data_IF_589505503484
#
_entry.id   IF_589505503484
#
_cell.length_a   1.000
_cell.length_b   1.000
_cell.length_c   1.000
_cell.angle_alpha   90.00
_cell.angle_beta   90.00
_cell.angle_gamma   90.00
#
_symmetry.space_group_name_H-M   'P 1'
#
loop_
_entity.id
_entity.type
_entity.pdbx_description
1 polymer ?
#
# COMPACT_ATOMS: atom_id res chain seq x y z
N UNK A 1 -62.15 -11.78 6.61
CA UNK A 1 -63.12 -11.24 6.60
C UNK A 1 -63.02 -9.97 7.36
N UNK A 2 -63.12 -8.71 6.97
CA UNK A 2 -62.59 -7.38 7.60
C UNK A 2 -64.48 -6.63 7.55
N UNK A 3 -65.05 -6.72 9.09
CA UNK A 3 -66.37 -6.82 9.40
C UNK A 3 -66.03 -4.60 8.86
N UNK A 4 -67.03 -4.30 8.28
CA UNK A 4 -67.56 -3.18 7.83
C UNK A 4 -68.52 -2.68 8.58
N UNK A 5 -67.95 -2.20 9.70
CA UNK A 5 -68.43 -1.99 10.98
C UNK A 5 -67.73 -0.61 12.18
N UNK A 6 -67.20 0.01 11.41
CA UNK A 6 -66.59 1.16 12.49
C UNK A 6 -66.65 2.74 11.61
N UNK A 7 -67.22 3.50 12.16
CA UNK A 7 -67.57 4.68 11.71
C UNK A 7 -67.33 5.41 10.35
N UNK A 8 -67.99 5.28 9.07
CA UNK A 8 -67.65 6.32 7.91
C UNK A 8 -67.66 7.97 8.40
N UNK A 9 -67.93 8.17 9.82
CA UNK A 9 -68.06 9.88 10.22
C UNK A 9 -67.20 10.16 11.17
N UNK A 10 -66.02 9.25 11.99
CA UNK A 10 -65.02 10.00 12.66
C UNK A 10 -63.95 11.00 12.23
N UNK A 11 -64.39 11.73 12.29
CA UNK A 11 -63.60 13.04 12.19
C UNK A 11 -62.51 13.24 12.73
N UNK A 12 -61.18 13.02 12.14
CA UNK A 12 -60.01 12.72 12.00
C UNK A 12 -58.99 14.44 11.97
N UNK A 13 -58.20 14.59 12.56
CA UNK A 13 -57.16 15.92 12.40
C UNK A 13 -55.88 15.24 12.13
N UNK A 14 -55.13 15.65 10.68
CA UNK A 14 -53.76 15.41 10.42
C UNK A 14 -52.75 16.23 11.16
N UNK A 15 -52.09 16.53 11.92
CA UNK A 15 -51.01 17.36 12.11
C UNK A 15 -49.83 16.83 11.72
N UNK A 16 -49.03 18.15 11.52
CA UNK A 16 -47.83 18.18 10.52
C UNK A 16 -46.93 18.60 11.39
N UNK A 17 -45.47 18.02 11.76
CA UNK A 17 -44.41 18.42 12.73
C UNK A 17 -44.88 18.85 13.75
N UNK A 18 -45.34 17.66 14.68
CA UNK A 18 -45.59 17.64 15.76
C UNK A 18 -44.66 17.61 16.65
N UNK A 19 -45.47 18.52 18.00
CA UNK A 19 -44.48 18.70 19.39
C UNK A 19 -44.88 17.19 20.24
N UNK A 20 -43.88 17.97 21.10
CA UNK A 20 -44.30 16.43 22.09
C UNK A 20 -45.06 16.22 22.96
N UNK A 21 -45.88 17.11 23.10
CA UNK A 21 -47.34 17.46 23.73
C UNK A 21 -48.20 16.95 22.90
N UNK A 22 -48.51 17.16 21.46
CA UNK A 22 -48.91 16.68 20.60
C UNK A 22 -49.06 15.38 20.16
N UNK A 23 -47.58 14.65 19.97
CA UNK A 23 -47.36 13.05 20.15
C UNK A 23 -47.88 12.65 21.45
N UNK A 24 -48.20 13.09 22.90
CA UNK A 24 -48.43 12.56 24.01
C UNK A 24 -49.71 12.44 23.75
N UNK A 25 -50.78 13.19 23.06
CA UNK A 25 -52.13 13.39 23.12
C UNK A 25 -52.93 12.62 22.01
N UNK A 26 -52.17 11.97 20.85
CA UNK A 26 -52.37 12.12 19.61
C UNK A 26 -52.74 10.46 19.84
N UNK A 27 -53.57 10.08 18.88
CA UNK A 27 -54.00 8.82 18.51
C UNK A 27 -52.90 7.63 17.85
N UNK A 28 -52.03 8.50 17.12
CA UNK A 28 -50.73 7.77 16.18
C UNK A 28 -49.47 8.63 16.20
N UNK A 29 -48.66 8.64 15.83
CA UNK A 29 -47.63 8.95 15.59
C UNK A 29 -46.76 8.22 14.28
N UNK A 30 -46.50 9.50 13.18
CA UNK A 30 -46.14 8.75 11.81
C UNK A 30 -44.67 9.71 11.54
N UNK A 31 -43.55 8.79 11.14
CA UNK A 31 -42.30 9.14 11.45
C UNK A 31 -42.05 8.87 9.80
N UNK A 32 -42.02 9.80 8.83
CA UNK A 32 -41.53 9.36 7.32
C UNK A 32 -40.37 10.66 6.85
N UNK A 33 -39.20 9.98 6.63
CA UNK A 33 -37.86 10.10 6.13
C UNK A 33 -37.44 10.03 4.72
N UNK A 34 -37.44 10.51 3.63
CA UNK A 34 -36.78 10.61 2.43
C UNK A 34 -35.96 11.51 1.46
N UNK A 35 -35.84 11.08 0.89
CA UNK A 35 -35.47 12.28 -0.07
C UNK A 35 -36.23 13.22 -1.47
N UNK A 36 -35.90 13.69 -2.16
CA UNK A 36 -36.46 13.99 -3.19
C UNK A 36 -37.14 12.69 -4.25
N UNK A 37 -36.83 11.80 -4.73
CA UNK A 37 -36.95 10.72 -5.51
C UNK A 37 -38.15 9.81 -4.49
N UNK A 38 -38.09 9.58 -3.04
CA UNK A 38 -39.02 8.67 -2.41
C UNK A 38 -38.97 8.60 -0.89
N UNK A 39 -39.29 7.94 -0.51
CA UNK A 39 -39.14 7.52 0.91
C UNK A 39 -37.54 6.68 1.68
N UNK A 40 -37.42 7.05 2.45
CA UNK A 40 -35.99 6.06 2.47
C UNK A 40 -36.25 5.13 3.91
N UNK A 41 -37.23 5.49 5.34
CA UNK A 41 -37.96 5.09 6.20
C UNK A 41 -39.12 5.75 6.39
N UNK A 42 -39.77 5.05 6.66
CA UNK A 42 -41.14 4.78 7.95
C UNK A 42 -40.86 4.53 9.10
N UNK A 43 -41.75 5.33 10.37
CA UNK A 43 -41.58 4.30 11.82
C UNK A 43 -43.30 4.91 12.25
N UNK A 44 -44.32 3.48 12.45
CA UNK A 44 -45.48 4.24 12.75
C UNK A 44 -45.70 3.87 14.21
N UNK A 45 -46.19 4.36 14.84
CA UNK A 45 -46.64 3.64 16.31
C UNK A 45 -48.37 4.19 16.77
N UNK A 46 -48.70 2.96 16.76
CA UNK A 46 -50.16 3.48 16.74
C UNK A 46 -50.58 3.19 18.27
N UNK A 47 -51.48 4.34 18.53
CA UNK A 47 -51.73 4.44 20.53
C UNK A 47 -53.22 3.52 20.31
N UNK A 48 -54.17 3.46 19.00
CA UNK A 48 -55.63 3.59 19.17
C UNK A 48 -55.97 2.88 18.01
N UNK A 49 -56.87 2.02 18.02
CA UNK A 49 -57.51 1.42 17.03
C UNK A 49 -58.25 2.22 15.86
N UNK A 50 -58.12 1.70 14.39
CA UNK A 50 -58.91 2.58 13.31
C UNK A 50 -58.05 3.55 12.66
N UNK A 51 -56.98 3.02 11.86
CA UNK A 51 -56.31 3.46 10.94
C UNK A 51 -56.96 3.18 9.85
N UNK A 52 -57.53 3.91 8.98
CA UNK A 52 -57.91 3.89 8.15
C UNK A 52 -57.21 4.20 6.82
N UNK A 53 -57.11 3.34 5.64
CA UNK A 53 -56.61 3.33 4.35
C UNK A 53 -55.76 5.31 3.60
N UNK A 54 -57.49 5.35 3.85
CA UNK A 54 -57.89 7.04 3.33
C UNK A 54 -56.78 7.72 4.90
N UNK A 55 -56.51 7.77 6.23
CA UNK A 55 -56.14 8.03 6.90
C UNK A 55 -54.43 8.21 6.22
N UNK A 56 -53.97 7.06 6.08
CA UNK A 56 -52.54 6.88 5.78
C UNK A 56 -52.43 7.23 4.31
N UNK A 57 -53.10 7.41 3.14
CA UNK A 57 -52.96 8.33 1.93
C UNK A 57 -53.01 10.15 2.33
N UNK A 58 -53.71 10.26 3.09
CA UNK A 58 -54.00 11.57 3.23
C UNK A 58 -52.74 12.06 4.12
N UNK A 59 -52.22 11.22 4.83
CA UNK A 59 -50.61 11.51 5.98
C UNK A 59 -49.11 11.44 4.56
N UNK A 60 -49.39 10.43 3.81
CA UNK A 60 -48.24 10.48 3.04
C UNK A 60 -48.13 12.11 1.88
N UNK A 61 -49.47 12.34 1.70
CA UNK A 61 -49.37 13.60 1.22
C UNK A 61 -49.09 14.70 1.62
N UNK A 62 -49.55 14.74 2.99
CA UNK A 62 -49.06 16.10 4.48
C UNK A 62 -47.70 15.61 4.26
N UNK A 63 -46.79 14.60 4.58
CA UNK A 63 -45.43 14.37 4.59
C UNK A 63 -44.70 15.31 3.24
N UNK A 64 -45.06 14.51 2.61
CA UNK A 64 -44.31 14.48 1.39
C UNK A 64 -44.16 16.27 1.00
N UNK A 65 -45.15 17.32 1.18
CA UNK A 65 -45.37 18.56 0.84
C UNK A 65 -44.63 19.01 1.98
N UNK A 66 -44.05 18.81 3.41
CA UNK A 66 -43.48 18.82 4.24
C UNK A 66 -42.27 18.60 4.61
N UNK A 67 -42.16 17.43 4.02
CA UNK A 67 -40.85 16.98 3.90
C UNK A 67 -40.31 18.09 2.30
N UNK A 68 -40.65 18.30 1.27
CA UNK A 68 -39.86 19.06 0.33
C UNK A 68 -39.41 20.03 1.07
N UNK A 69 -40.28 20.97 1.66
CA UNK A 69 -40.18 22.26 2.18
C UNK A 69 -39.39 22.64 3.29
N UNK A 70 -38.81 21.03 4.06
CA UNK A 70 -37.59 20.82 4.87
C UNK A 70 -36.22 20.64 3.99
N UNK A 71 -36.23 19.83 2.91
CA UNK A 71 -35.07 19.42 1.85
C UNK A 71 -34.61 20.84 1.46
N UNK A 72 -36.07 21.66 1.21
CA UNK A 72 -35.23 23.04 0.11
C UNK A 72 -34.76 23.55 1.10
N UNK A 73 -34.87 24.24 2.65
CA UNK A 73 -34.44 24.65 3.43
C UNK A 73 -33.10 24.09 3.65
N UNK A 74 -32.92 23.04 3.43
CA UNK A 74 -31.52 22.19 3.75
C UNK A 74 -30.85 22.63 2.82
N UNK A 75 -30.91 22.33 1.66
CA UNK A 75 -30.65 22.52 0.34
C UNK A 75 -29.79 24.31 -0.16
N UNK A 76 -30.56 25.49 1.11
CA UNK A 76 -30.71 26.70 1.08
C UNK A 76 -28.93 26.67 1.57
N UNK A 77 -28.57 25.88 2.30
CA UNK A 77 -27.80 25.61 3.52
C UNK A 77 -26.37 25.49 3.03
N UNK A 78 -26.82 23.76 2.46
CA UNK A 78 -25.85 23.07 1.89
C UNK A 78 -26.36 22.05 0.77
N UNK A 79 -26.58 21.87 -0.23
CA UNK A 79 -26.70 21.30 -1.07
C UNK A 79 -26.07 20.23 -1.82
N UNK A 80 -24.83 19.89 -1.11
CA UNK A 80 -24.13 18.73 -2.37
C UNK A 80 -22.92 18.96 -0.93
N UNK A 81 -21.96 17.42 -0.42
CA UNK A 81 -21.48 16.99 0.71
C UNK A 81 -19.93 18.04 -0.18
N UNK A 82 -19.36 18.35 0.88
CA UNK A 82 -18.19 19.38 1.01
C UNK A 82 -17.30 18.38 0.30
N UNK A 83 -16.14 19.24 -0.75
CA UNK A 83 -15.20 18.30 -1.36
C UNK A 83 -13.97 17.94 -0.12
N UNK A 84 -13.70 18.92 0.48
CA UNK A 84 -12.98 18.40 1.32
C UNK A 84 -13.11 17.91 3.01
N UNK A 85 -12.56 16.76 3.35
CA UNK A 85 -12.94 16.57 4.97
C UNK A 85 -12.64 17.96 5.99
N UNK A 86 -12.91 18.35 7.34
CA UNK A 86 -12.30 18.99 8.02
C UNK A 86 -10.78 19.11 8.34
N UNK A 87 -10.16 19.75 8.69
CA UNK A 87 -8.70 19.89 9.08
C UNK A 87 -8.59 18.86 10.41
N UNK A 88 -9.42 18.98 10.91
CA UNK A 88 -9.52 18.37 12.55
C UNK A 88 -10.30 16.74 12.23
N UNK A 89 -10.58 16.51 11.69
CA UNK A 89 -11.11 15.30 11.33
C UNK A 89 -10.21 14.36 11.12
N UNK A 90 -10.58 13.29 11.68
CA UNK A 90 -9.33 12.32 11.08
C UNK A 90 -9.92 11.05 9.90
N UNK A 91 -8.60 11.16 8.89
CA UNK A 91 -9.21 10.96 7.32
C UNK A 91 -8.27 9.46 8.05
N UNK A 92 -9.37 8.40 7.00
CA UNK A 92 -8.97 7.20 6.84
C UNK A 92 -8.12 7.05 5.75
N UNK A 93 -7.53 6.09 5.16
CA UNK A 93 -7.13 5.82 4.01
C UNK A 93 -6.73 4.37 4.17
N UNK A 94 -7.45 4.04 2.67
CA UNK A 94 -7.27 2.44 2.93
C UNK A 94 -6.62 1.59 1.91
N UNK A 95 -5.28 1.48 2.38
CA UNK A 95 -4.65 0.99 1.60
C UNK A 95 -4.60 -0.97 1.17
N UNK A 96 -4.79 -0.94 0.21
CA UNK A 96 -5.00 -2.95 0.41
C UNK A 96 -3.89 -3.30 -0.07
N UNK A 97 -3.58 -4.84 0.93
CA UNK A 97 -2.24 -5.53 0.96
C UNK A 97 -2.39 -6.30 0.04
N UNK A 98 -1.65 -7.02 -0.43
CA UNK A 98 -1.80 -8.38 -1.07
C UNK A 98 -1.60 -9.53 0.12
N UNK A 99 -2.30 -10.44 0.00
CA UNK A 99 -2.39 -11.57 1.29
C UNK A 99 -1.12 -12.10 1.74
N UNK A 100 -0.22 -12.80 0.33
CA UNK A 100 1.47 -12.56 0.71
C UNK A 100 2.45 -11.57 1.58
N UNK A 101 1.88 -10.09 0.97
CA UNK A 101 2.99 -9.59 2.08
C UNK A 101 2.58 -9.01 3.46
N UNK A 102 0.93 -9.50 3.98
CA UNK A 102 0.90 -9.16 5.24
C UNK A 102 2.04 -9.77 5.88
N UNK A 103 2.67 -9.94 6.30
CA UNK A 103 3.45 -11.14 6.75
C UNK A 103 4.82 -10.14 7.24
N UNK A 104 4.93 -9.56 5.77
CA UNK A 104 6.70 -8.47 5.74
C UNK A 104 5.85 -7.29 6.15
N UNK A 105 4.53 -6.85 6.27
CA UNK A 105 4.14 -5.70 6.96
C UNK A 105 4.13 -5.57 8.25
N UNK A 106 3.47 -6.65 8.98
CA UNK A 106 3.33 -6.75 10.60
C UNK A 106 4.66 -7.64 11.14
N UNK A 107 5.27 -7.77 10.01
CA UNK A 107 7.27 -8.30 10.95
C UNK A 107 6.90 -9.03 12.23
N UNK A 108 7.70 -9.92 12.58
CA UNK A 108 8.28 -10.66 13.80
C UNK A 108 7.35 -10.02 14.82
N UNK A 109 6.08 -10.84 14.96
CA UNK A 109 5.63 -10.59 16.67
C UNK A 109 5.08 -9.11 16.60
N UNK A 110 4.72 -8.43 15.17
CA UNK A 110 3.89 -7.31 15.55
C UNK A 110 4.96 -6.19 15.31
N UNK A 111 6.35 -6.12 15.29
CA UNK A 111 7.74 -5.36 15.56
C UNK A 111 7.38 -4.10 14.80
N UNK A 112 7.32 -4.58 13.51
CA UNK A 112 7.20 -3.35 12.03
C UNK A 112 6.43 -2.75 12.30
N UNK A 113 5.03 -3.10 11.82
CA UNK A 113 3.77 -2.33 12.57
C UNK A 113 3.46 -1.81 13.78
N UNK A 114 3.68 -2.22 14.82
CA UNK A 114 4.19 -1.47 15.79
C UNK A 114 4.89 -0.29 15.71
N UNK A 115 6.03 -0.08 15.03
CA UNK A 115 7.06 0.52 14.64
C UNK A 115 6.78 1.92 13.80
N UNK A 116 6.10 0.85 12.96
CA UNK A 116 5.36 2.16 12.11
C UNK A 116 4.31 2.92 12.45
N UNK A 117 3.44 2.71 13.32
CA UNK A 117 2.25 2.92 14.35
C UNK A 117 2.96 4.03 14.92
N UNK A 118 3.98 3.92 15.61
CA UNK A 118 4.08 4.94 16.69
C UNK A 118 5.37 6.45 15.93
N UNK A 119 5.72 5.47 14.89
CA UNK A 119 6.39 6.60 14.05
C UNK A 119 5.71 7.87 13.68
N UNK A 120 4.87 7.23 13.05
CA UNK A 120 3.83 8.05 12.21
C UNK A 120 2.62 8.42 13.08
N UNK A 121 2.43 8.25 14.46
CA UNK A 121 1.48 8.18 14.82
C UNK A 121 0.13 7.84 14.46
N UNK A 122 0.00 6.88 13.69
CA UNK A 122 -1.31 6.14 12.55
C UNK A 122 -1.55 5.47 13.63
N UNK A 123 -2.74 5.52 14.36
CA UNK A 123 -3.48 4.00 14.46
C UNK A 123 -4.32 3.09 13.72
N UNK A 124 -3.71 2.50 13.52
CA UNK A 124 -4.41 1.63 12.65
C UNK A 124 -5.75 0.33 13.06
N UNK A 125 -6.53 1.76 13.27
CA UNK A 125 -7.79 1.43 13.65
C UNK A 125 -7.65 2.77 14.93
N UNK A 126 -8.31 3.97 14.76
CA UNK A 126 -9.02 5.21 15.87
C UNK A 126 -8.11 6.42 16.04
N UNK A 127 -8.24 7.38 15.49
CA UNK A 127 -7.61 8.55 16.19
C UNK A 127 -6.50 9.00 16.76
N UNK A 128 -5.72 9.21 15.52
CA UNK A 128 -4.98 11.07 15.94
C UNK A 128 -4.40 10.92 14.31
N UNK A 129 -4.30 12.42 13.61
CA UNK A 129 -3.82 12.51 12.34
C UNK A 129 -2.69 13.46 12.33
N UNK A 130 -1.42 13.15 12.15
CA UNK A 130 -0.70 13.70 11.43
C UNK A 130 0.09 12.59 10.82
N UNK A 131 0.11 12.89 9.28
CA UNK A 131 1.41 11.89 8.68
C UNK A 131 0.48 10.39 8.13
N UNK A 132 -0.81 10.55 7.98
CA UNK A 132 -1.04 9.41 7.10
C UNK A 132 -0.40 9.52 5.80
N UNK A 133 -0.49 9.90 4.91
CA UNK A 133 0.60 10.27 3.77
C UNK A 133 1.65 9.49 3.42
N UNK A 134 2.60 10.06 4.37
CA UNK A 134 3.52 9.52 4.56
C UNK A 134 4.07 7.97 5.52
N UNK A 135 2.77 7.30 6.06
CA UNK A 135 2.71 6.32 6.42
C UNK A 135 2.29 5.34 5.39
N UNK A 136 1.20 5.86 4.36
CA UNK A 136 0.70 5.20 3.33
C UNK A 136 1.72 4.91 2.70
N UNK A 137 2.65 5.36 2.05
CA UNK A 137 3.70 5.96 1.30
C UNK A 137 5.01 5.01 1.73
N UNK A 138 5.28 4.85 2.84
CA UNK A 138 6.04 4.00 3.76
C UNK A 138 5.42 2.74 3.26
N UNK A 139 4.41 2.15 3.58
CA UNK A 139 3.18 0.72 3.42
C UNK A 139 3.84 0.79 2.40
N UNK A 140 3.22 1.72 1.41
CA UNK A 140 2.94 1.10 -0.14
C UNK A 140 4.24 0.71 -0.78
N UNK A 141 5.45 1.29 -0.35
CA UNK A 141 6.97 1.23 -0.45
C UNK A 141 7.37 -0.07 -0.25
N UNK A 142 6.62 -0.55 1.06
CA UNK A 142 7.15 -1.68 1.73
C UNK A 142 6.31 -3.25 0.78
N UNK A 143 5.42 -2.80 -0.11
CA UNK A 143 4.39 -3.62 -0.60
C UNK A 143 5.13 -3.33 -1.94
N UNK A 144 5.76 -2.90 -2.86
CA UNK A 144 5.41 -2.43 -4.08
C UNK A 144 6.58 -3.58 -4.29
N UNK A 145 6.12 -4.13 -5.77
CA UNK A 145 7.67 -4.87 -6.30
C UNK A 145 8.06 -4.27 -7.35
N UNK A 146 9.79 -3.88 -7.08
CA UNK A 146 10.88 -3.19 -8.01
C UNK A 146 10.90 -4.51 -9.29
N UNK A 147 10.40 -3.60 -9.63
CA UNK A 147 10.72 -4.46 -11.27
C UNK A 147 12.33 -4.01 -12.08
N UNK A 148 13.16 -4.56 -12.41
CA UNK A 148 13.90 -4.34 -13.36
C UNK A 148 13.65 -3.52 -14.62
N UNK A 149 14.93 -2.21 -14.35
CA UNK A 149 14.83 -1.09 -15.68
C UNK A 149 13.73 0.27 -14.44
N UNK A 150 13.55 0.06 -13.74
CA UNK A 150 13.17 1.13 -12.69
C UNK A 150 14.19 1.63 -12.20
N UNK A 151 13.61 3.16 -12.46
CA UNK A 151 14.88 4.18 -11.52
C UNK A 151 14.14 4.80 -10.74
N UNK A 152 15.00 5.14 -9.65
CA UNK A 152 15.06 5.58 -8.33
C UNK A 152 16.06 6.51 -8.00
N UNK A 153 15.27 7.65 -6.99
CA UNK A 153 16.97 8.66 -6.56
C UNK A 153 16.68 7.94 -4.90
N UNK A 154 18.23 7.58 -4.83
CA UNK A 154 18.27 6.56 -3.61
C UNK A 154 19.75 7.55 -3.07
N UNK A 155 19.68 7.35 -1.83
CA UNK A 155 20.71 7.98 -0.69
C UNK A 155 21.63 6.38 -0.09
N UNK A 156 23.04 7.06 -0.19
CA UNK A 156 23.71 5.89 0.12
C UNK A 156 24.19 6.33 2.00
N UNK A 157 23.72 4.88 2.48
CA UNK A 157 23.14 4.49 3.49
C UNK A 157 24.91 4.53 4.27
N UNK A 158 25.79 3.85 3.49
CA UNK A 158 27.05 2.83 4.17
C UNK A 158 28.03 2.76 2.79
N UNK A 159 28.94 2.52 2.85
CA UNK A 159 29.90 2.28 1.81
C UNK A 159 31.12 1.14 2.30
N UNK A 160 30.95 0.35 1.56
CA UNK A 160 32.09 -0.77 1.87
C UNK A 160 33.13 -1.14 0.71
N UNK A 161 34.19 -1.93 1.05
CA UNK A 161 35.21 -1.98 0.30
C UNK A 161 34.58 -2.52 -1.46
N UNK A 162 33.62 -2.89 -1.39
CA UNK A 162 33.26 -3.88 -2.67
C UNK A 162 32.01 -2.97 -3.47
N UNK A 163 31.64 -1.68 -2.90
CA UNK A 163 30.40 -1.54 -3.04
C UNK A 163 29.65 -0.30 -2.09
N UNK A 164 28.30 0.38 -2.60
CA UNK A 164 27.49 1.23 -1.69
C UNK A 164 26.50 0.67 -1.55
N UNK A 165 26.30 0.58 -0.20
CA UNK A 165 24.63 0.29 -0.02
C UNK A 165 23.81 1.91 0.00
N UNK A 166 22.49 1.40 -0.83
CA UNK A 166 21.77 3.02 -1.31
C UNK A 166 20.55 2.47 -1.24
N UNK A 167 19.75 3.35 0.01
CA UNK A 167 18.16 3.33 0.27
C UNK A 167 17.47 4.09 -1.25
N UNK A 168 16.43 3.49 -1.63
CA UNK A 168 16.12 3.79 -2.89
C UNK A 168 14.95 3.80 -2.51
N UNK A 169 13.97 3.22 -1.32
CA UNK A 169 12.79 2.93 -1.03
C UNK A 169 12.65 2.65 0.58
N UNK A 170 11.73 3.42 1.54
CA UNK A 170 11.89 3.39 2.90
C UNK A 170 12.30 2.43 3.31
N UNK A 171 13.16 2.05 4.36
CA UNK A 171 13.81 0.77 4.70
C UNK A 171 14.33 -0.33 3.70
N UNK A 172 14.22 0.03 2.54
CA UNK A 172 14.59 -1.13 1.55
C UNK A 172 16.02 -0.54 1.08
N UNK A 173 17.40 -1.25 1.22
CA UNK A 173 18.54 -1.15 0.60
C UNK A 173 19.02 -1.99 0.06
N UNK A 174 19.86 -1.17 -1.44
CA UNK A 174 20.46 -2.57 -2.37
C UNK A 174 21.64 -2.04 -2.61
N UNK A 175 22.73 -2.88 -2.84
CA UNK A 175 24.06 -3.17 -3.06
C UNK A 175 24.22 -2.40 -4.24
N UNK A 176 25.03 -1.12 -4.67
CA UNK A 176 25.46 -0.76 -5.74
C UNK A 176 27.30 -1.52 -5.66
N UNK A 177 27.34 -2.56 -6.81
CA UNK A 177 28.93 -2.93 -6.85
C UNK A 177 29.99 -2.12 -7.45
N UNK A 178 31.16 -2.06 -7.22
CA UNK A 178 31.95 -0.99 -7.19
C UNK A 178 32.34 -0.96 -9.63
N UNK A 179 31.91 -2.50 -9.82
CA UNK A 179 31.86 -2.57 -11.17
C UNK A 179 30.59 -1.52 -11.85
N UNK A 180 29.78 -1.48 -10.96
CA UNK A 180 28.40 -0.85 -11.63
C UNK A 180 28.93 0.89 -10.77
N UNK A 181 30.11 1.34 -10.56
CA UNK A 181 30.02 3.11 -9.74
C UNK A 181 31.20 3.35 -10.80
N UNK A 182 32.23 2.55 -11.72
CA UNK A 182 33.22 3.37 -12.84
C UNK A 182 33.03 2.23 -13.98
N UNK A 183 33.86 2.89 -14.86
CA UNK A 183 34.00 2.27 -16.33
C UNK A 183 35.26 1.56 -15.95
N UNK A 184 36.50 1.48 -15.04
CA UNK A 184 37.68 1.39 -14.58
C UNK A 184 37.89 0.63 -13.51
N UNK A 185 39.20 0.44 -13.24
CA UNK A 185 39.59 0.12 -11.82
C UNK A 185 39.43 0.66 -10.81
N UNK A 186 38.82 0.79 -9.74
CA UNK A 186 38.22 1.36 -8.54
C UNK A 186 38.67 0.53 -7.54
N UNK A 187 40.01 1.16 -7.03
CA UNK A 187 40.55 0.46 -5.55
C UNK A 187 39.72 0.56 -4.30
N UNK A 188 39.49 2.16 -4.19
CA UNK A 188 38.69 2.49 -3.12
C UNK A 188 37.29 3.25 -3.35
N UNK A 189 36.07 2.47 -3.12
CA UNK A 189 34.79 3.29 -3.71
C UNK A 189 34.52 4.36 -2.55
N UNK A 190 34.79 4.28 -1.50
CA UNK A 190 35.23 5.60 -0.58
C UNK A 190 35.53 7.34 -1.35
N UNK A 191 36.09 6.76 -2.37
CA UNK A 191 37.27 7.66 -3.00
C UNK A 191 36.00 9.27 -3.77
N UNK A 192 35.19 8.04 -4.60
CA UNK A 192 33.84 8.45 -5.33
C UNK A 192 32.55 8.83 -4.78
N UNK A 193 32.28 7.89 -3.76
CA UNK A 193 31.21 8.20 -2.95
C UNK A 193 30.74 8.21 -1.71
N UNK A 194 30.50 9.18 -0.90
CA UNK A 194 29.92 9.53 0.49
C UNK A 194 28.89 9.01 0.88
N UNK A 195 28.88 8.71 2.29
CA UNK A 195 27.29 8.45 3.16
C UNK A 195 27.01 9.79 2.80
N UNK A 196 25.54 9.78 2.62
CA UNK A 196 24.56 10.99 2.50
C UNK A 196 24.68 11.30 1.02
N UNK A 197 25.17 10.97 0.19
CA UNK A 197 25.33 11.60 -1.39
C UNK A 197 23.68 11.08 -1.97
N UNK A 198 23.47 11.53 -3.02
CA UNK A 198 22.50 11.51 -3.92
C UNK A 198 22.34 10.97 -4.94
N UNK A 199 21.95 9.84 -5.53
CA UNK A 199 22.54 9.00 -6.62
C UNK A 199 21.18 8.94 -7.87
N UNK A 200 21.12 8.76 -8.65
CA UNK A 200 19.73 7.79 -9.67
C UNK A 200 20.29 6.46 -9.91
N UNK A 201 19.81 5.69 -9.64
CA UNK A 201 19.96 4.31 -9.67
C UNK A 201 18.79 3.32 -10.21
N UNK A 202 19.11 2.41 -11.14
CA UNK A 202 18.34 1.65 -12.41
C UNK A 202 18.63 -0.05 -11.52
N UNK A 203 17.63 -0.17 -10.65
CA UNK A 203 17.55 -1.95 -10.80
C UNK A 203 18.37 -3.21 -11.99
N UNK A 204 19.08 -3.30 -11.74
CA UNK A 204 19.90 -3.91 -12.84
C UNK A 204 19.51 -5.67 -12.92
N UNK A 205 18.91 -5.71 -11.96
CA UNK A 205 18.21 -7.49 -11.80
C UNK A 205 18.32 -7.99 -10.20
N UNK A 206 18.64 -9.20 -10.19
CA UNK A 206 18.57 -10.02 -8.99
C UNK A 206 19.63 -10.94 -8.48
N UNK A 207 20.51 -10.74 -7.50
CA UNK A 207 21.35 -12.02 -7.09
C UNK A 207 20.90 -13.41 -6.78
N UNK A 208 21.58 -14.47 -6.82
CA UNK A 208 21.05 -15.70 -6.70
C UNK A 208 20.21 -15.75 -5.50
N UNK A 209 20.76 -14.74 -4.41
CA UNK A 209 20.05 -14.77 -2.92
C UNK A 209 18.81 -13.85 -3.15
N UNK A 210 18.26 -13.63 -4.25
CA UNK A 210 17.18 -12.64 -4.44
C UNK A 210 17.24 -11.04 -4.03
N UNK A 211 19.04 -10.73 -3.94
CA UNK A 211 19.21 -9.26 -3.33
C UNK A 211 18.84 -8.54 -4.79
N UNK A 212 18.49 -7.26 -4.77
CA UNK A 212 18.47 -6.07 -5.76
C UNK A 212 19.65 -6.00 -6.12
N UNK A 213 20.17 -6.12 -7.14
CA UNK A 213 21.11 -5.00 -7.43
C UNK A 213 21.15 -3.66 -8.61
N UNK A 214 21.99 -2.72 -8.11
CA UNK A 214 21.64 -1.99 -8.64
C UNK A 214 22.94 -1.72 -9.52
N UNK A 215 22.62 -0.81 -10.34
CA UNK A 215 23.14 0.08 -11.11
C UNK A 215 22.84 1.79 -11.24
N UNK A 216 24.25 2.55 -11.79
CA UNK A 216 24.01 3.65 -12.11
C UNK A 216 24.86 4.19 -13.32
N UNK A 217 23.74 4.08 -14.41
CA UNK A 217 24.79 4.40 -15.68
C UNK A 217 25.09 6.04 -15.74
N UNK A 218 24.42 7.33 -15.07
CA UNK A 218 25.05 8.45 -15.24
C UNK A 218 26.34 8.70 -14.15
N UNK A 219 26.36 8.00 -13.18
CA UNK A 219 27.20 8.28 -11.96
C UNK A 219 28.30 7.17 -12.58
N UNK A 220 28.36 6.04 -13.03
CA UNK A 220 29.29 5.25 -14.26
C UNK A 220 29.77 6.61 -14.80
N UNK A 221 29.37 6.91 -16.10
CA UNK A 221 29.53 7.79 -16.76
C UNK A 221 30.60 9.04 -16.65
N UNK A 222 30.26 9.68 -15.36
CA UNK A 222 30.79 10.84 -14.53
C UNK A 222 31.94 10.17 -14.20
N UNK A 223 32.26 8.77 -13.86
CA UNK A 223 33.69 7.97 -13.54
C UNK A 223 34.12 7.17 -14.60
N UNK A 224 34.47 7.34 -15.01
CA UNK A 224 35.20 6.34 -16.86
C UNK A 224 35.96 5.22 -16.42
N UNK A 225 37.24 5.92 -15.39
CA UNK A 225 37.81 5.33 -14.37
C UNK A 225 39.29 5.18 -15.66
N UNK A 226 40.84 4.48 -14.52
CA UNK A 226 41.34 4.34 -16.05
C UNK A 226 41.36 3.17 -16.52
N UNK A 227 41.92 2.95 -18.26
CA UNK A 227 42.10 1.53 -19.07
C UNK A 227 42.28 0.64 -17.84
N UNK A 228 42.37 -0.34 -17.54
CA UNK A 228 42.89 -1.78 -16.82
C UNK A 228 44.17 -1.67 -17.87
N UNK A 229 45.38 -1.40 -17.67
CA UNK A 229 46.43 -1.87 -18.25
C UNK A 229 46.37 -3.51 -18.01
N UNK A 230 46.41 -4.54 -19.12
CA UNK A 230 46.85 -5.63 -19.42
C UNK A 230 48.03 -5.76 -19.46
N UNK A 231 49.48 -5.65 -18.21
CA UNK A 231 50.40 -6.02 -18.58
C UNK A 231 50.53 -7.93 -18.45
N UNK A 232 49.68 -8.30 -19.64
CA UNK A 232 50.37 -9.57 -20.22
C UNK A 232 51.47 -9.98 -20.95
N UNK A 233 52.91 -9.08 -20.32
CA UNK A 233 54.38 -9.66 -20.60
C UNK A 233 54.53 -10.79 -21.07
N UNK A 234 54.38 -11.47 -22.18
CA UNK A 234 55.02 -12.17 -22.81
C UNK A 234 55.97 -12.77 -22.23
N UNK A 235 56.35 -14.28 -21.61
CA UNK A 235 57.40 -14.98 -21.55
C UNK A 235 56.87 -16.15 -21.21
N UNK A 236 56.80 -17.42 -21.95
CA UNK A 236 58.03 -18.20 -23.00
C UNK A 236 57.87 -19.22 -23.83
N UNK A 237 57.91 -18.85 -25.30
CA UNK A 237 57.41 -19.90 -26.23
C UNK A 237 59.39 -20.45 -26.37
N UNK A 238 59.19 -21.02 -25.80
CA UNK A 238 60.79 -22.03 -25.76
C UNK A 238 60.19 -23.40 -26.62
N UNK A 239 60.20 -23.23 -27.80
CA UNK A 239 61.01 -24.30 -28.82
C UNK A 239 61.36 -25.02 -28.49
N UNK A 240 60.38 -26.38 -28.53
CA UNK A 240 61.48 -27.50 -28.21
C UNK A 240 61.27 -28.31 -29.69
N UNK A 241 62.60 -28.83 -30.52
CA UNK A 241 62.25 -29.34 -31.48
C UNK A 241 62.58 -31.08 -31.54
N UNK A 242 62.18 -31.88 -31.97
CA UNK A 242 62.40 -33.56 -33.07
C UNK A 242 63.47 -33.82 -32.28
N UNK A 243 63.35 -35.32 -31.84
CA UNK A 243 64.17 -35.87 -31.59
C UNK A 243 64.26 -37.17 -31.06
N UNK A 244 63.35 -38.28 -31.85
CA UNK A 244 64.11 -39.33 -32.05
C UNK A 244 64.23 -40.47 -30.57
N UNK A 245 63.18 -42.15 -30.69
CA UNK A 245 63.92 -42.97 -30.07
C UNK A 245 63.75 -43.53 -28.48
N UNK A 246 62.83 -43.99 -28.42
CA UNK A 246 63.13 -45.78 -28.08
C UNK A 246 61.53 -46.31 -26.83
N UNK A 247 61.26 -46.50 -27.92
CA UNK A 247 60.33 -47.69 -26.77
C UNK A 247 61.08 -49.04 -26.23
N UNK A 248 60.67 -50.18 -25.09
CA UNK A 248 59.52 -49.75 -24.21
C UNK A 248 60.03 -50.68 -23.21
N UNK A 249 59.61 -50.36 -22.09
CA UNK A 249 59.08 -51.27 -20.65
C UNK A 249 57.61 -51.64 -20.13
N UNK A 250 57.53 -52.59 -20.50
CA UNK A 250 56.04 -53.01 -19.87
C UNK A 250 55.89 -53.27 -18.02
N UNK A 251 54.66 -53.82 -17.69
CA UNK A 251 54.63 -54.00 -16.62
C UNK A 251 54.44 -53.26 -15.26
N UNK A 252 53.63 -53.36 -13.84
CA UNK A 252 52.27 -54.68 -14.17
C UNK A 252 50.70 -53.54 -13.62
N UNK A 253 50.22 -54.08 -13.94
CA UNK A 253 48.85 -54.03 -13.17
C UNK A 253 48.91 -54.78 -12.24
N UNK A 254 48.14 -54.43 -10.98
CA UNK A 254 47.51 -55.52 -10.05
C UNK A 254 46.86 -54.80 -9.34
N UNK A 255 45.21 -55.40 -9.47
CA UNK A 255 44.09 -54.98 -8.92
C UNK A 255 43.97 -55.90 -7.76
N UNK A 256 43.59 -55.17 -6.63
CA UNK A 256 42.85 -55.73 -5.45
C UNK A 256 42.87 -54.27 -4.25
N UNK A 257 41.90 -53.70 -3.89
CA UNK A 257 41.47 -53.63 -2.35
C UNK A 257 39.74 -53.72 -2.42
N UNK A 258 39.62 -54.40 -2.09
CA UNK A 258 37.53 -54.44 -1.93
C UNK A 258 37.37 -53.18 -0.80
N UNK A 259 36.59 -52.49 -1.43
CA UNK A 259 35.30 -51.86 -0.52
C UNK A 259 34.78 -52.64 0.81
N UNK A 260 34.30 -52.56 1.52
CA UNK A 260 33.71 -50.92 2.22
C UNK A 260 33.72 -50.33 3.81
N UNK A 261 33.13 -49.15 4.09
CA UNK A 261 32.10 -49.09 5.36
C UNK A 261 32.12 -48.15 6.39
N UNK A 262 32.02 -47.10 6.35
CA UNK A 262 30.72 -46.88 7.45
C UNK A 262 29.91 -45.42 6.70
#
# INVERSE_FOLDING_TARGET
>A
MISESEDQNAKYILLTDIAGIEDHLGDMDFKITGTKDGITAIQLDIKRQGLTLQMIKDTFVASTKARMLILDKMNQVLSAPRPDLSPYAPKIKLVKLPEDKIGEVIGSGGKTIKALMEKYDVQISSQDTKNIDDAAYEIESMIKEVQIGEQYDGIVTRVENYGAFVEFLPGREALLHVSEMSGGFLSDPSSIIKVGDKLKIVISGFNDNHQIKLSSPEFKAAHPGTPRTDNRDQNSRASYGDRDDRSPRFSKFNPNLKNPRR
#
